data_IF_143692509893
#
_entry.id   IF_143692509893
#
_cell.length_a   1.000
_cell.length_b   1.000
_cell.length_c   1.000
_cell.angle_alpha   90.00
_cell.angle_beta   90.00
_cell.angle_gamma   90.00
#
_symmetry.space_group_name_H-M   'P 1'
#
loop_
_entity.id
_entity.type
_entity.pdbx_description
1 polymer ?
#
# COMPACT_ATOMS: atom_id res chain seq x y z
N UNK A 1 11.28 16.46 11.22
CA UNK A 1 10.32 15.70 9.94
C UNK A 1 9.07 15.09 10.45
N UNK A 2 8.32 15.05 9.59
CA UNK A 2 7.33 14.46 10.70
C UNK A 2 7.00 13.05 10.12
N UNK A 3 6.80 12.58 11.59
CA UNK A 3 6.44 11.12 11.73
C UNK A 3 5.65 10.20 10.99
N UNK A 4 6.24 9.54 10.31
CA UNK A 4 5.23 8.17 9.32
C UNK A 4 4.92 7.25 10.21
N UNK A 5 3.35 6.95 10.00
CA UNK A 5 2.60 5.88 10.32
C UNK A 5 2.29 4.76 9.27
N UNK A 6 3.00 3.78 9.19
CA UNK A 6 3.47 2.38 8.48
C UNK A 6 2.74 1.31 8.82
N UNK A 7 1.52 1.12 7.94
CA UNK A 7 0.41 -0.39 8.37
C UNK A 7 1.21 -1.39 7.68
N UNK A 8 2.11 -2.25 7.84
CA UNK A 8 2.70 -3.36 7.58
C UNK A 8 2.54 -4.59 7.87
N UNK A 9 3.07 -6.15 7.61
CA UNK A 9 3.28 -7.39 8.00
C UNK A 9 2.04 -7.68 6.94
N UNK A 10 2.14 -7.61 5.26
CA UNK A 10 1.04 -7.78 4.74
C UNK A 10 1.89 -8.16 3.19
N UNK A 11 2.78 -8.90 2.87
CA UNK A 11 3.91 -9.55 4.44
C UNK A 11 4.86 -8.57 4.81
N UNK A 12 5.27 -9.62 6.15
CA UNK A 12 6.50 -8.40 6.63
C UNK A 12 7.79 -8.21 5.70
N UNK A 13 7.97 -9.53 5.11
CA UNK A 13 9.24 -9.51 4.45
C UNK A 13 9.29 -8.11 2.82
N UNK A 14 8.22 -8.01 2.89
CA UNK A 14 7.81 -6.37 2.03
C UNK A 14 7.92 -5.50 2.52
N UNK A 15 7.32 -5.11 4.15
CA UNK A 15 7.67 -4.20 4.66
C UNK A 15 8.85 -4.30 5.84
N UNK A 16 9.97 -4.43 5.39
CA UNK A 16 11.42 -4.47 5.14
C UNK A 16 12.01 -3.45 4.69
N UNK A 17 11.75 -3.88 3.40
CA UNK A 17 12.08 -2.49 2.07
C UNK A 17 11.65 -1.46 2.59
N UNK A 18 10.03 -0.93 3.24
CA UNK A 18 9.94 0.37 3.49
C UNK A 18 10.77 1.13 4.42
N UNK A 19 10.78 0.46 5.58
CA UNK A 19 11.35 0.87 6.60
C UNK A 19 13.19 1.36 6.34
N UNK A 20 13.78 0.20 5.45
CA UNK A 20 14.55 0.88 4.95
C UNK A 20 15.21 1.94 3.85
N UNK A 21 14.12 1.37 2.70
CA UNK A 21 14.36 2.75 1.91
C UNK A 21 13.97 4.23 2.98
N UNK A 22 12.92 4.59 3.71
CA UNK A 22 12.01 5.63 4.32
C UNK A 22 13.73 5.97 4.82
N UNK A 23 14.69 5.16 5.60
CA UNK A 23 15.67 5.55 6.46
C UNK A 23 16.57 6.22 5.56
N UNK A 24 16.85 5.40 4.30
CA UNK A 24 17.76 5.59 3.68
C UNK A 24 17.60 7.08 3.00
N UNK A 25 16.71 7.34 2.43
CA UNK A 25 16.05 8.36 2.05
C UNK A 25 16.33 9.78 2.81
N UNK A 26 15.92 9.90 4.41
CA UNK A 26 16.67 10.49 5.30
C UNK A 26 18.02 11.09 5.56
N UNK A 27 18.54 9.74 5.64
CA UNK A 27 20.43 9.99 5.99
C UNK A 27 20.55 10.58 4.62
N UNK A 28 20.07 10.10 3.46
CA UNK A 28 21.11 10.51 1.85
C UNK A 28 20.48 12.25 1.97
N UNK A 29 19.24 12.95 2.77
CA UNK A 29 18.99 14.36 2.74
C UNK A 29 19.43 15.51 3.86
N UNK A 30 19.29 14.78 5.27
CA UNK A 30 20.17 15.36 6.04
C UNK A 30 20.93 14.92 6.40
N UNK A 31 21.69 14.06 6.28
CA UNK A 31 23.19 13.28 6.61
C UNK A 31 23.52 13.02 7.85
N UNK A 32 24.55 12.75 8.25
CA UNK A 32 25.07 12.44 9.74
C UNK A 32 24.77 11.09 10.39
N UNK A 33 24.00 11.09 10.91
CA UNK A 33 23.65 10.02 11.65
C UNK A 33 21.56 10.29 12.11
N UNK A 34 21.71 11.19 10.85
CA UNK A 34 19.81 11.27 10.87
C UNK A 34 19.40 9.54 10.60
N UNK A 35 18.00 9.34 11.10
CA UNK A 35 17.34 8.52 11.14
C UNK A 35 15.99 8.74 10.78
N UNK A 36 14.84 8.50 10.28
CA UNK A 36 13.62 8.45 10.14
C UNK A 36 12.66 8.24 11.63
N UNK A 37 11.55 9.29 11.35
CA UNK A 37 10.72 8.83 12.41
C UNK A 37 10.00 8.43 12.11
N UNK A 38 9.56 6.84 12.86
CA UNK A 38 8.66 5.64 11.67
C UNK A 38 7.80 5.49 12.75
N UNK A 39 6.32 4.99 13.26
CA UNK A 39 5.82 4.15 13.94
C UNK A 39 5.30 2.76 13.09
N UNK A 40 5.21 1.85 13.51
CA UNK A 40 5.27 0.79 12.40
C UNK A 40 3.90 -0.13 13.18
N UNK A 41 2.29 -0.49 12.45
CA UNK A 41 2.33 -1.23 13.07
C UNK A 41 1.88 -2.37 11.55
N UNK A 42 2.75 -3.58 12.51
CA UNK A 42 2.51 -5.09 12.03
C UNK A 42 1.81 -5.75 12.44
N UNK A 43 0.77 -6.20 11.19
CA UNK A 43 -0.32 -7.04 11.55
C UNK A 43 0.02 -8.54 11.89
N UNK A 44 -0.60 -9.72 12.40
CA UNK A 44 -0.51 -11.03 11.55
C UNK A 44 -0.88 -10.90 10.18
N UNK A 45 -0.29 -11.78 9.29
CA UNK A 45 -0.63 -11.57 7.33
C UNK A 45 -1.54 -12.35 7.68
N UNK A 46 -1.55 -13.35 8.60
CA UNK A 46 -2.60 -14.86 8.28
C UNK A 46 -4.29 -14.48 8.41
N UNK A 47 -4.46 -13.59 9.83
CA UNK A 47 -5.95 -12.92 9.29
C UNK A 47 -6.43 -12.16 8.35
N UNK A 48 -5.63 -11.44 7.95
CA UNK A 48 -6.16 -10.58 6.69
C UNK A 48 -5.62 -11.13 5.25
N UNK A 49 -5.15 -12.34 5.18
CA UNK A 49 -4.89 -13.44 4.28
C UNK A 49 -6.23 -13.92 4.32
N UNK A 50 -6.49 -14.51 5.22
CA UNK A 50 -8.02 -15.91 5.20
C UNK A 50 -8.91 -15.00 4.97
N UNK A 51 -9.00 -13.51 5.27
CA UNK A 51 -10.10 -12.66 5.30
C UNK A 51 -10.62 -12.48 3.57
N UNK A 52 -9.37 -11.97 2.86
CA UNK A 52 -8.91 -11.50 1.65
C UNK A 52 -9.84 -13.05 0.61
N UNK A 53 -9.25 -14.29 1.28
CA UNK A 53 -10.03 -14.73 0.55
C UNK A 53 -11.35 -16.06 0.87
N UNK A 54 -11.99 -14.76 2.01
CA UNK A 54 -13.16 -15.74 2.34
C UNK A 54 -14.21 -14.14 2.00
N UNK A 55 -13.31 -13.15 1.76
CA UNK A 55 -14.18 -12.02 0.94
C UNK A 55 -14.78 -10.94 2.05
N UNK A 56 -13.75 -11.21 3.13
CA UNK A 56 -14.49 -10.89 4.55
C UNK A 56 -13.65 -9.23 4.50
N UNK A 57 -13.36 -8.56 3.37
CA UNK A 57 -12.96 -6.91 3.29
C UNK A 57 -13.87 -5.94 4.23
N UNK A 58 -14.65 -5.67 4.54
CA UNK A 58 -15.27 -4.86 5.69
C UNK A 58 -14.46 -5.40 7.10
N UNK A 59 -14.09 -6.31 7.73
CA UNK A 59 -13.61 -6.64 8.38
C UNK A 59 -12.17 -6.21 8.27
N UNK A 60 -11.38 -6.47 7.25
CA UNK A 60 -9.71 -6.16 6.72
C UNK A 60 -10.02 -4.08 6.92
N UNK A 61 -10.68 -4.25 6.50
CA UNK A 61 -11.35 -2.34 6.66
C UNK A 61 -11.07 -2.14 8.04
N UNK A 62 -11.73 -2.30 9.00
CA UNK A 62 -12.15 -2.68 10.01
C UNK A 62 -10.57 -2.58 10.82
N UNK A 63 -9.86 -3.20 10.93
CA UNK A 63 -8.50 -4.30 11.45
C UNK A 63 -7.89 -2.85 11.07
N UNK A 64 -7.65 -2.59 9.76
CA UNK A 64 -6.33 -1.82 9.38
C UNK A 64 -7.00 -0.21 9.72
N UNK A 65 -8.12 0.11 9.75
CA UNK A 65 -8.57 1.52 10.22
C UNK A 65 -8.08 1.49 11.65
N UNK A 66 -8.84 1.19 12.79
CA UNK A 66 -8.35 0.72 14.07
C UNK A 66 -6.74 0.89 14.39
N UNK A 67 -5.60 0.40 13.55
CA UNK A 67 -4.11 0.01 13.80
C UNK A 67 -3.72 1.51 13.26
N UNK A 68 -4.53 2.34 11.93
CA UNK A 68 -4.16 3.46 11.57
C UNK A 68 -4.49 4.55 12.36
N UNK A 69 -5.76 4.32 13.34
CA UNK A 69 -5.98 5.37 14.76
C UNK A 69 -4.96 4.61 15.76
N UNK A 70 -4.78 3.89 16.04
CA UNK A 70 -3.75 3.36 17.34
C UNK A 70 -2.40 4.45 16.51
N UNK A 71 -1.85 4.32 15.43
CA UNK A 71 -0.61 4.96 15.20
C UNK A 71 -0.62 6.30 15.10
N UNK A 72 -2.15 6.88 14.93
CA UNK A 72 -2.38 8.31 15.14
C UNK A 72 -2.68 8.80 16.43
N UNK A 73 -2.94 8.19 17.56
CA UNK A 73 -2.42 8.26 18.80
C UNK A 73 -1.56 8.20 19.40
N UNK A 74 -0.16 7.15 18.58
CA UNK A 74 0.77 7.59 19.17
C UNK A 74 1.88 8.70 18.46
N UNK A 75 1.24 9.58 18.10
CA UNK A 75 2.07 10.69 16.96
C UNK A 75 1.80 10.40 16.02
N UNK A 76 1.88 9.38 15.16
CA UNK A 76 1.62 9.40 13.08
C UNK A 76 1.00 10.95 12.96
N UNK A 77 1.94 11.33 11.84
CA UNK A 77 1.13 12.24 11.01
C UNK A 77 0.99 12.49 9.65
N UNK A 78 0.67 11.06 9.64
CA UNK A 78 0.46 10.54 8.03
C UNK A 78 0.28 8.93 7.95
N UNK A 79 -0.09 8.10 6.99
CA UNK A 79 -0.22 6.88 7.07
C UNK A 79 0.05 6.50 5.85
N UNK A 80 1.11 5.34 5.67
CA UNK A 80 1.39 4.85 4.47
C UNK A 80 0.52 3.12 4.58
N UNK A 81 0.25 2.83 3.51
CA UNK A 81 -0.21 1.25 3.94
C UNK A 81 0.70 0.50 2.91
N UNK A 82 1.61 -0.55 3.63
CA UNK A 82 2.44 -1.47 3.02
C UNK A 82 2.12 -2.74 2.66
N UNK A 83 1.10 -2.26 1.36
CA UNK A 83 0.34 -3.35 0.61
C UNK A 83 -0.13 -2.80 -0.55
N UNK A 84 -0.17 -3.51 -1.75
CA UNK A 84 -0.99 -3.16 -2.65
C UNK A 84 -2.70 -3.44 -2.92
N UNK A 85 -2.91 -4.46 -2.47
CA UNK A 85 -3.83 -5.13 -2.34
C UNK A 85 -5.19 -4.94 -1.72
N UNK A 86 -4.39 -4.32 -0.06
CA UNK A 86 -5.31 -3.66 0.63
C UNK A 86 -5.84 -2.17 0.78
N UNK A 87 -5.01 -1.68 -0.45
CA UNK A 87 -5.79 -0.24 -0.54
C UNK A 87 -7.02 -0.58 -1.32
N UNK A 88 -7.58 -1.72 -1.56
CA UNK A 88 -8.84 -1.88 -1.89
C UNK A 88 -9.77 -1.36 -1.00
N UNK A 89 -9.47 -1.58 0.25
CA UNK A 89 -10.22 -0.73 1.83
C UNK A 89 -9.37 0.51 2.38
N UNK A 90 -8.93 0.68 1.58
CA UNK A 90 -8.17 2.41 1.52
C UNK A 90 -9.33 3.53 2.20
N UNK A 91 -10.35 3.29 1.72
CA UNK A 91 -11.53 4.12 1.69
C UNK A 91 -11.91 4.23 3.22
N UNK A 92 -11.97 2.70 3.91
CA UNK A 92 -12.49 2.27 5.29
C UNK A 92 -11.00 2.79 6.14
N UNK A 93 -9.92 3.10 5.54
CA UNK A 93 -8.94 3.94 6.70
C UNK A 93 -9.00 5.78 6.60
N UNK A 94 -9.36 5.85 5.21
CA UNK A 94 -9.57 7.16 5.01
C UNK A 94 -10.45 7.70 5.87
N UNK A 95 -11.51 6.95 6.07
CA UNK A 95 -12.86 7.87 6.98
C UNK A 95 -12.76 7.65 7.84
N UNK A 96 -12.01 6.99 8.46
CA UNK A 96 -12.09 6.67 10.26
C UNK A 96 -10.81 7.69 10.83
N UNK A 97 -9.60 7.59 9.84
CA UNK A 97 -8.20 8.20 10.40
C UNK A 97 -8.21 9.46 9.69
N UNK A 98 -7.89 10.57 10.18
CA UNK A 98 -8.01 11.83 9.83
C UNK A 98 -6.46 12.45 9.42
N UNK A 99 -5.76 11.24 9.34
CA UNK A 99 -4.48 11.20 8.96
C UNK A 99 -4.28 11.59 7.47
N UNK A 100 -3.78 12.18 6.73
CA UNK A 100 -3.19 11.80 5.50
C UNK A 100 -2.65 10.91 4.65
N UNK A 101 -3.47 9.89 3.85
CA UNK A 101 -3.28 9.13 3.89
C UNK A 101 -2.36 9.06 2.18
N UNK A 102 -1.04 8.58 2.48
CA UNK A 102 -0.07 8.25 0.90
C UNK A 102 -0.47 7.04 0.00
N UNK A 103 -1.69 7.43 -0.75
CA UNK A 103 -2.16 6.02 -1.33
C UNK A 103 -1.22 5.69 -2.52
N UNK A 104 -0.94 4.61 -2.55
CA UNK A 104 0.14 3.77 -3.10
C UNK A 104 0.17 4.08 -4.86
N UNK A 105 -1.14 4.35 -5.16
CA UNK A 105 -1.41 4.34 -6.53
C UNK A 105 -1.27 5.67 -7.32
N UNK A 106 -1.33 6.28 -5.85
CA UNK A 106 -1.11 8.13 -6.92
C UNK A 106 0.46 8.59 -6.92
N UNK A 107 1.39 8.06 -5.78
CA UNK A 107 3.17 7.56 -5.96
C UNK A 107 3.02 7.30 -7.35
N UNK A 108 2.23 5.98 -7.70
CA UNK A 108 2.73 5.54 -8.63
C UNK A 108 2.52 5.86 -10.27
N UNK A 109 0.99 6.52 -9.87
CA UNK A 109 0.66 7.34 -11.22
C UNK A 109 1.75 8.60 -11.46
N UNK A 110 2.06 9.29 -10.75
CA UNK A 110 2.83 10.55 -10.33
C UNK A 110 4.14 10.27 -10.65
N UNK A 111 4.44 9.02 -10.78
CA UNK A 111 5.90 8.65 -11.31
C UNK A 111 5.93 7.98 -13.02
N UNK A 112 4.53 7.31 -13.45
CA UNK A 112 4.39 7.15 -14.75
C UNK A 112 4.19 8.25 -15.47
N UNK A 113 3.12 8.99 -14.72
CA UNK A 113 2.98 10.68 -15.69
C UNK A 113 4.39 11.41 -15.88
N UNK A 114 5.10 11.55 -15.04
CA UNK A 114 6.53 11.76 -14.93
C UNK A 114 7.23 11.50 -16.22
N UNK A 115 7.15 10.37 -16.41
CA UNK A 115 7.86 9.25 -17.60
C UNK A 115 7.21 9.27 -18.83
N UNK A 116 6.01 10.04 -18.87
CA UNK A 116 5.12 10.88 -20.14
C UNK A 116 5.02 8.94 -21.00
N UNK A 117 4.33 8.29 -19.75
CA UNK A 117 3.58 7.22 -20.13
C UNK A 117 2.85 7.13 -20.16
N UNK A 118 1.56 6.41 -20.57
CA UNK A 118 -0.14 6.46 -20.72
C UNK A 118 -0.58 5.22 -20.72
N UNK A 119 0.30 4.14 -20.65
CA UNK A 119 -0.14 2.62 -20.77
C UNK A 119 1.14 1.55 -20.45
N UNK A 120 0.78 0.92 -19.58
CA UNK A 120 1.88 -0.29 -18.77
C UNK A 120 1.45 -1.41 -18.73
N UNK A 121 2.10 -2.20 -18.47
CA UNK A 121 1.80 -3.42 -17.95
C UNK A 121 1.83 -3.37 -15.50
N UNK A 122 0.46 -4.30 -15.73
CA UNK A 122 0.83 -4.09 -13.79
C UNK A 122 0.61 -5.88 -13.64
N UNK A 123 1.66 -5.76 -12.53
CA UNK A 123 1.54 -7.28 -12.17
C UNK A 123 1.21 -7.22 -10.69
N UNK A 124 0.83 -7.86 -10.23
CA UNK A 124 0.74 -7.87 -8.30
C UNK A 124 -0.64 -9.26 -8.26
N UNK A 125 -1.33 -9.60 -7.62
CA UNK A 125 -2.52 -10.36 -6.43
C UNK A 125 -3.36 -10.52 -7.87
N UNK A 126 -4.02 -11.80 -8.04
CA UNK A 126 -5.28 -11.40 -9.01
C UNK A 126 -6.19 -10.45 -8.97
N UNK A 127 -5.95 -9.88 -7.11
CA UNK A 127 -7.35 -8.44 -6.89
C UNK A 127 -6.81 -7.39 -7.48
N UNK A 128 -5.57 -7.00 -7.25
CA UNK A 128 -5.32 -6.10 -8.01
C UNK A 128 -5.11 -5.87 -9.15
N UNK A 129 -5.03 -7.03 -9.79
CA UNK A 129 -4.70 -7.39 -11.55
C UNK A 129 -6.36 -7.38 -12.29
N UNK A 130 -7.46 -7.92 -11.80
CA UNK A 130 -8.66 -7.80 -12.31
C UNK A 130 -9.82 -7.17 -11.59
N UNK A 131 -9.56 -6.24 -10.31
CA UNK A 131 -10.25 -5.54 -9.48
C UNK A 131 -10.36 -3.77 -10.00
N UNK A 132 -10.96 -2.92 -9.68
CA UNK A 132 -11.04 -1.58 -10.20
C UNK A 132 -9.96 -0.83 -9.16
N UNK A 133 -10.30 -0.83 -7.81
CA UNK A 133 -9.29 -0.46 -6.78
C UNK A 133 -8.45 0.11 -7.13
N UNK A 134 -7.38 -0.50 -7.84
CA UNK A 134 -5.81 0.36 -8.19
C UNK A 134 -6.18 0.14 -9.46
N UNK A 135 -6.22 0.04 -10.86
CA UNK A 135 -6.16 0.12 -12.14
C UNK A 135 -7.39 1.75 -12.32
N UNK A 136 -8.64 1.25 -11.60
CA UNK A 136 -9.99 2.26 -12.10
C UNK A 136 -9.07 3.46 -11.33
N UNK A 137 -8.31 3.61 -10.02
CA UNK A 137 -7.64 4.67 -9.79
C UNK A 137 -6.50 5.47 -10.86
N UNK A 138 -5.76 4.24 -11.24
CA UNK A 138 -4.67 5.08 -12.16
C UNK A 138 -4.96 5.29 -13.10
N UNK A 139 -6.36 4.99 -13.77
CA UNK A 139 -7.23 5.86 -15.26
C UNK A 139 -7.75 7.13 -14.47
N UNK A 140 -8.90 7.00 -13.65
CA UNK A 140 -9.70 8.30 -13.35
C UNK A 140 -8.42 9.30 -13.13
N UNK A 141 -7.40 9.09 -12.55
CA UNK A 141 -6.51 10.08 -11.39
C UNK A 141 -5.46 10.33 -12.43
N UNK A 142 -5.11 9.61 -13.52
CA UNK A 142 -3.98 10.32 -14.14
C UNK A 142 -4.11 9.24 -15.64
N UNK A 143 -5.34 8.78 -16.49
CA UNK A 143 -5.76 8.52 -17.19
C UNK A 143 -4.48 7.67 -18.19
N UNK A 144 -4.00 7.05 -16.89
CA UNK A 144 -3.04 5.77 -17.52
C UNK A 144 -3.76 4.41 -17.00
N UNK A 145 -3.97 3.61 -18.39
CA UNK A 145 -4.52 2.33 -18.82
C UNK A 145 -3.14 1.38 -18.34
N UNK A 146 -3.91 0.16 -17.83
CA UNK A 146 -3.22 -1.10 -17.11
C UNK A 146 -3.93 -2.34 -18.30
N UNK A 147 -2.78 -2.62 -19.05
CA UNK A 147 -2.29 -4.22 -19.18
C UNK A 147 -2.12 -5.16 -18.42
N UNK A 148 -3.08 -6.23 -17.95
CA UNK A 148 -2.84 -7.46 -17.38
C UNK A 148 -2.23 -8.64 -18.22
N UNK A 149 -1.81 -9.26 -17.76
CA UNK A 149 -1.39 -10.83 -18.01
C UNK A 149 -2.87 -11.76 -18.18
N UNK A 150 -2.67 -12.60 -19.55
CA UNK A 150 -3.79 -13.81 -19.79
C UNK A 150 -4.07 -14.40 -18.36
N UNK A 151 -5.28 -15.08 -18.08
CA UNK A 151 -5.88 -15.66 -17.11
C UNK A 151 -4.70 -16.71 -16.52
N UNK A 152 -4.10 -17.91 -17.47
CA UNK A 152 -3.07 -19.15 -16.94
C UNK A 152 -2.29 -18.42 -15.82
N UNK A 153 -1.41 -17.01 -16.60
CA UNK A 153 -0.48 -16.37 -16.64
C UNK A 153 -0.92 -15.45 -15.23
N UNK A 154 -1.91 -14.74 -14.88
CA UNK A 154 -2.90 -14.34 -13.69
C UNK A 154 -2.44 -15.34 -12.53
N UNK A 155 -3.04 -16.22 -12.73
CA UNK A 155 -3.26 -17.65 -11.59
C UNK A 155 -1.58 -18.12 -11.07
N UNK A 156 -0.64 -17.98 -11.96
CA UNK A 156 0.51 -18.38 -11.90
C UNK A 156 1.39 -17.55 -11.16
N UNK A 157 1.26 -16.15 -11.56
CA UNK A 157 1.62 -14.74 -10.79
C UNK A 157 0.95 -14.95 -9.18
N UNK A 158 -0.06 -15.25 -9.38
CA UNK A 158 -0.45 -15.16 -7.60
C UNK A 158 -0.61 -16.24 -6.70
N UNK A 159 -0.23 -17.58 -7.32
CA UNK A 159 0.33 -18.67 -6.81
C UNK A 159 1.77 -18.54 -6.19
N UNK A 160 3.01 -17.46 -7.00
CA UNK A 160 3.93 -17.56 -6.54
C UNK A 160 4.02 -16.45 -5.20
N UNK A 161 3.28 -15.28 -5.47
CA UNK A 161 2.85 -14.13 -4.42
C UNK A 161 3.02 -15.25 -2.74
N UNK A 162 1.76 -15.64 -2.74
CA UNK A 162 1.27 -16.62 -1.90
C UNK A 162 2.42 -17.99 -1.37
#
# INVERSE_FOLDING_TARGET
MKTIGLLGGMSWESTIPYYRLINEGIKQRLGGLHSAQVLLHSVDFHEIEECQRLGEWDKTGDILAEAALGLQRAGAEGIVLCTNTMHKVADAIESRCSLPFLHIADATGRAITGAGMTRVALLGTRYTMEQDFYRGRLTEQFSINCLIPEADERAKINQIIF
#
